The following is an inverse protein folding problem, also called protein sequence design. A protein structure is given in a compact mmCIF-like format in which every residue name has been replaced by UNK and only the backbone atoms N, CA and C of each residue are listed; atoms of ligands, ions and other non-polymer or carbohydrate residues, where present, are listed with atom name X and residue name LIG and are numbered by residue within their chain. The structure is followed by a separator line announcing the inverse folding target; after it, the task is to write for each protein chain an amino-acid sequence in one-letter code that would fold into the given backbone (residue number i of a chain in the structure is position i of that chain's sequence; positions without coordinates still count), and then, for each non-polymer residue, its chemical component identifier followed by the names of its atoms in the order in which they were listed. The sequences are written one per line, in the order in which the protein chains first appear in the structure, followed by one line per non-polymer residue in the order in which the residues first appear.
data_IF_836357419779
#
_entry.id   IF_836357419779
#
_cell.length_a   1.000
_cell.length_b   1.000
_cell.length_c   1.000
_cell.angle_alpha   90.00
_cell.angle_beta   90.00
_cell.angle_gamma   90.00
#
_symmetry.space_group_name_H-M   'P 1'
#
loop_
_entity.id
_entity.type
_entity.pdbx_description
1 polymer ?
#
# COMPACT_ATOMS: atom_id res chain seq x y z
N UNK A 1 14.89 -12.24 -2.52
CA UNK A 1 13.78 -13.00 -2.80
C UNK A 1 13.21 -14.02 -2.30
N UNK A 2 13.07 -13.99 -0.82
CA UNK A 2 11.88 -14.64 0.32
C UNK A 2 10.80 -13.76 0.29
N UNK A 3 10.34 -12.86 -0.17
CA UNK A 3 9.32 -11.74 0.08
C UNK A 3 8.11 -12.44 -1.16
N UNK A 4 8.37 -13.21 -1.55
CA UNK A 4 7.18 -13.40 -2.75
C UNK A 4 6.83 -14.93 -2.36
N UNK A 5 7.68 -15.76 -1.61
CA UNK A 5 7.17 -17.34 -1.44
C UNK A 5 6.27 -17.07 -0.15
N UNK A 6 7.08 -16.13 0.96
CA UNK A 6 7.03 -15.98 2.46
C UNK A 6 5.09 -15.10 2.00
N UNK A 7 4.92 -13.73 1.23
CA UNK A 7 3.75 -13.31 1.23
C UNK A 7 2.52 -14.46 0.57
N UNK A 8 3.04 -15.36 -0.19
CA UNK A 8 2.11 -16.41 -0.61
C UNK A 8 1.86 -17.80 -0.22
N UNK A 9 2.65 -18.22 0.86
CA UNK A 9 2.32 -18.78 2.10
C UNK A 9 1.73 -18.47 2.99
N UNK A 10 1.38 -16.85 3.42
CA UNK A 10 1.24 -16.09 4.38
C UNK A 10 -0.65 -15.72 3.93
N UNK A 11 -0.94 -15.40 2.22
CA UNK A 11 -2.13 -15.81 1.90
C UNK A 11 -2.87 -17.04 2.05
N UNK A 12 -2.13 -17.80 1.68
CA UNK A 12 -2.56 -19.35 1.83
C UNK A 12 -2.98 -19.65 2.96
N UNK A 13 -2.17 -19.54 4.20
CA UNK A 13 -2.06 -20.01 5.80
C UNK A 13 -3.82 -18.95 6.35
N UNK A 14 -3.76 -17.63 5.69
CA UNK A 14 -4.73 -16.74 6.14
C UNK A 14 -6.60 -17.40 5.67
N UNK A 15 -6.24 -18.34 4.22
CA UNK A 15 -7.40 -18.65 3.92
C UNK A 15 -7.46 -19.96 4.91
N UNK A 16 -6.50 -21.47 4.50
CA UNK A 16 -6.41 -23.12 4.41
C UNK A 16 -6.00 -23.46 5.77
N UNK A 17 -5.15 -22.08 6.52
CA UNK A 17 -4.86 -22.51 8.02
C UNK A 17 -3.58 -23.23 8.23
N UNK A 18 -2.68 -23.70 9.10
CA UNK A 18 -1.19 -24.15 8.67
C UNK A 18 -1.10 -25.07 7.84
N UNK A 19 -2.04 -25.91 7.29
CA UNK A 19 -1.67 -26.75 6.12
C UNK A 19 -1.71 -26.41 5.03
N UNK A 20 -1.45 -25.12 4.81
CA UNK A 20 -1.79 -24.39 3.32
C UNK A 20 -0.05 -23.54 3.54
N UNK A 21 0.50 -23.34 4.29
CA UNK A 21 1.70 -22.94 4.72
C UNK A 21 2.86 -23.47 3.66
N UNK A 22 3.06 -24.43 3.88
CA UNK A 22 4.23 -25.37 3.15
C UNK A 22 3.64 -25.35 1.11
N UNK A 23 2.65 -25.88 1.17
CA UNK A 23 2.13 -25.52 -0.43
C UNK A 23 2.32 -23.81 -0.73
N UNK A 24 1.55 -23.00 -0.14
CA UNK A 24 1.64 -21.55 -0.52
C UNK A 24 3.50 -21.11 -0.23
N UNK A 25 4.31 -21.32 0.61
CA UNK A 25 5.67 -21.36 0.04
C UNK A 25 6.37 -21.95 -1.49
N UNK A 26 5.72 -22.92 -1.90
CA UNK A 26 6.12 -23.84 -2.37
C UNK A 26 5.64 -22.99 -3.85
N UNK A 27 4.42 -22.80 -4.11
CA UNK A 27 3.94 -21.84 -5.02
C UNK A 27 4.00 -20.71 -4.95
N UNK A 28 4.68 -19.92 -4.17
CA UNK A 28 5.18 -18.72 -4.29
C UNK A 28 6.71 -18.63 -4.69
N UNK A 29 7.28 -19.98 -4.85
CA UNK A 29 8.56 -19.97 -4.84
C UNK A 29 8.93 -20.93 -7.02
N UNK A 30 7.67 -21.37 -7.07
CA UNK A 30 7.22 -21.78 -8.12
C UNK A 30 7.10 -19.91 -9.38
N UNK A 31 6.44 -19.15 -8.80
CA UNK A 31 5.59 -18.00 -9.13
C UNK A 31 6.43 -17.17 -9.06
N UNK A 32 7.90 -17.46 -8.28
CA UNK A 32 9.40 -16.31 -8.47
C UNK A 32 10.11 -17.21 -9.33
N UNK A 33 10.13 -17.83 -10.01
CA UNK A 33 10.87 -18.79 -11.08
C UNK A 33 10.41 -18.92 -12.19
N UNK A 34 11.17 -18.59 -12.88
CA UNK A 34 10.33 -18.16 -14.66
C UNK A 34 10.48 -19.42 -15.40
N UNK A 35 11.50 -20.17 -14.93
CA UNK A 35 12.27 -21.02 -15.65
C UNK A 35 11.60 -22.50 -15.44
N UNK A 36 10.56 -22.39 -14.62
CA UNK A 36 9.86 -23.51 -14.35
C UNK A 36 8.25 -23.61 -15.72
N UNK A 37 8.19 -21.91 -16.21
CA UNK A 37 7.36 -21.90 -16.82
C UNK A 37 7.66 -20.99 -18.38
N UNK A 38 8.61 -21.24 -18.68
CA UNK A 38 9.46 -20.62 -20.16
C UNK A 38 9.38 -19.30 -19.69
N UNK A 39 9.73 -18.37 -18.64
CA UNK A 39 9.54 -16.66 -18.60
C UNK A 39 10.74 -16.40 -18.67
N UNK A 40 11.47 -15.48 -19.01
CA UNK A 40 12.94 -14.90 -18.26
C UNK A 40 13.07 -14.21 -17.14
N UNK A 41 11.56 -14.10 -16.67
CA UNK A 41 11.45 -13.18 -15.29
C UNK A 41 10.18 -14.15 -14.52
N UNK A 42 9.99 -14.49 -13.12
CA UNK A 42 9.17 -14.96 -12.26
C UNK A 42 7.84 -13.52 -12.51
N UNK A 43 6.59 -14.24 -12.05
CA UNK A 43 5.47 -13.71 -11.34
C UNK A 43 5.36 -12.21 -10.85
N UNK A 44 6.41 -12.30 -10.06
CA UNK A 44 6.74 -11.52 -9.05
C UNK A 44 5.03 -11.07 -7.92
N UNK A 45 4.80 -10.38 -7.50
CA UNK A 45 3.90 -10.12 -6.32
C UNK A 45 2.59 -10.80 -7.10
N UNK A 46 2.22 -10.33 -7.96
CA UNK A 46 0.64 -10.53 -8.71
C UNK A 46 0.95 -12.20 -8.90
N UNK A 47 1.49 -13.65 -9.12
CA UNK A 47 2.15 -14.34 -9.11
C UNK A 47 2.03 -15.10 -7.08
N UNK A 48 2.65 -14.22 -6.48
CA UNK A 48 2.36 -14.65 -5.29
C UNK A 48 0.88 -14.80 -4.68
N UNK A 49 0.06 -13.37 -4.98
CA UNK A 49 -1.24 -13.57 -4.60
C UNK A 49 -2.42 -14.67 -5.29
N UNK A 50 -1.95 -14.94 -6.49
CA UNK A 50 -2.92 -15.68 -7.41
C UNK A 50 -2.42 -17.79 -6.82
N UNK A 51 -1.15 -17.08 -6.78
CA UNK A 51 -0.91 -18.77 -5.86
C UNK A 51 -0.94 -19.00 -4.59
N UNK A 52 -0.84 -17.86 -3.81
CA UNK A 52 -1.63 -18.20 -1.86
C UNK A 52 -3.06 -18.18 -2.21
N UNK A 53 -3.93 -17.54 -3.05
CA UNK A 53 -5.63 -17.74 -3.07
C UNK A 53 -5.59 -19.24 -3.02
N UNK A 54 -5.39 -19.85 -4.27
CA UNK A 54 -5.00 -20.83 -4.90
C UNK A 54 -5.05 -21.79 -4.25
N UNK A 55 -3.84 -22.10 -3.29
CA UNK A 55 -3.56 -22.99 -2.45
C UNK A 55 -4.33 -22.95 -1.44
N UNK A 56 -5.06 -21.80 -0.63
CA UNK A 56 -5.73 -21.21 0.25
C UNK A 56 -7.06 -21.52 0.49
N UNK A 57 -7.36 -21.50 -0.45
CA UNK A 57 -9.21 -21.93 -1.18
C UNK A 57 -8.81 -23.73 -1.43
N UNK A 58 -7.93 -23.91 -2.07
CA UNK A 58 -8.04 -25.44 -2.30
C UNK A 58 -7.24 -26.32 -1.19
N UNK A 59 -6.41 -26.02 -0.48
CA UNK A 59 -6.35 -26.99 0.98
C UNK A 59 -7.38 -26.91 1.78
N UNK A 60 -7.81 -25.63 2.41
CA UNK A 60 -9.11 -25.58 2.64
C UNK A 60 -10.53 -26.87 2.05
N UNK A 61 -10.58 -26.65 1.18
CA UNK A 61 -11.43 -27.34 -0.05
C UNK A 61 -11.16 -28.96 0.64
N UNK A 62 -9.92 -29.14 0.27
CA UNK A 62 -9.30 -30.81 1.02
C UNK A 62 -9.25 -30.63 2.11
N UNK A 63 -9.61 -30.25 3.29
CA UNK A 63 -9.50 -30.11 4.81
C UNK A 63 -11.14 -30.55 4.88
N UNK A 64 -11.73 -29.59 4.57
CA UNK A 64 -13.42 -29.72 4.98
C UNK A 64 -14.05 -30.88 4.38
N UNK A 65 -13.25 -31.93 3.40
CA UNK A 65 -13.91 -33.28 3.00
C UNK A 65 -13.70 -34.41 4.10
N UNK A 66 -15.27 -35.06 4.24
CA UNK A 66 -15.98 -36.28 4.77
C UNK A 66 -14.54 -37.11 4.56
N UNK A 67 -14.04 -37.39 5.63
CA UNK A 67 -12.74 -38.67 5.51
C UNK A 67 -13.14 -39.25 6.77
N UNK A 68 -12.86 -40.86 6.16
CA UNK A 68 -12.85 -42.11 7.43
C UNK A 68 -12.07 -41.33 8.53
N UNK A 69 -12.41 -41.81 9.59
CA UNK A 69 -11.58 -41.99 11.42
C UNK A 69 -10.68 -41.73 11.12
N UNK A 70 -9.84 -43.06 10.47
CA UNK A 70 -8.53 -43.45 10.31
C UNK A 70 -7.68 -42.49 9.70
N UNK A 71 -8.36 -41.68 8.44
CA UNK A 71 -7.74 -40.59 7.71
C UNK A 71 -7.37 -39.30 7.91
N UNK A 72 -8.50 -38.79 9.09
CA UNK A 72 -8.75 -37.42 9.08
C UNK A 72 -7.33 -37.00 10.50
N UNK A 73 -6.64 -37.99 10.27
CA UNK A 73 -5.50 -37.14 11.54
C UNK A 73 -4.28 -37.19 10.16
N UNK A 74 -4.23 -37.27 9.42
CA UNK A 74 -3.56 -37.75 8.03
C UNK A 74 -3.80 -36.51 7.07
N UNK A 75 -4.93 -35.77 7.46
CA UNK A 75 -4.87 -34.59 6.52
C UNK A 75 -4.67 -33.49 6.43
N UNK A 76 -4.34 -32.44 7.79
CA UNK A 76 -3.64 -31.67 7.89
C UNK A 76 -2.24 -32.22 7.55
N UNK A 77 -1.61 -33.06 8.11
CA UNK A 77 0.03 -33.15 8.12
C UNK A 77 0.43 -33.82 6.78
N UNK A 78 -0.35 -34.44 5.70
CA UNK A 78 -0.13 -35.54 4.77
C UNK A 78 -0.64 -35.06 3.68
N UNK A 79 -2.15 -35.21 3.49
CA UNK A 79 -2.91 -35.22 2.64
C UNK A 79 -2.98 -34.00 2.05
N UNK A 80 -3.55 -32.79 2.58
CA UNK A 80 -3.86 -31.64 1.88
C UNK A 80 -2.49 -30.43 1.71
N UNK A 81 -1.14 -31.09 2.55
CA UNK A 81 0.18 -29.94 1.79
C UNK A 81 0.48 -30.65 0.98
N UNK A 82 0.61 -32.21 0.75
CA UNK A 82 1.03 -32.68 -0.31
C UNK A 82 0.19 -32.71 -1.75
N UNK A 83 -1.09 -32.90 -1.52
CA UNK A 83 -1.97 -32.21 -2.55
C UNK A 83 -2.46 -30.89 -3.34
N UNK A 84 -2.06 -29.91 -2.43
CA UNK A 84 -1.73 -28.16 -2.62
C UNK A 84 -0.42 -28.14 -3.55
N UNK A 85 0.66 -28.99 -2.81
CA UNK A 85 1.30 -28.72 -3.16
C UNK A 85 1.72 -29.26 -4.52
N UNK A 86 1.01 -30.43 -5.24
CA UNK A 86 0.78 -30.99 -6.41
C UNK A 86 -0.21 -29.98 -7.40
N UNK A 87 -1.04 -29.14 -6.89
CA UNK A 87 -2.24 -28.83 -7.51
C UNK A 87 -1.53 -27.14 -8.14
N UNK A 88 -0.90 -26.77 -7.14
CA UNK A 88 -0.06 -25.07 -7.38
C UNK A 88 0.92 -25.41 -8.57
N UNK A 89 1.97 -26.47 -8.34
CA UNK A 89 2.56 -26.78 -8.94
C UNK A 89 2.47 -27.09 -10.28
N UNK A 90 1.54 -28.23 -10.77
CA UNK A 90 0.60 -28.48 -11.91
C UNK A 90 0.24 -27.50 -12.46
N UNK A 91 -0.73 -26.55 -11.66
CA UNK A 91 -1.25 -25.51 -12.53
C UNK A 91 -0.40 -24.33 -12.78
N UNK A 92 0.71 -23.96 -11.70
CA UNK A 92 1.34 -22.99 -12.32
C UNK A 92 2.01 -23.17 -13.24
N UNK A 93 2.85 -24.33 -13.62
CA UNK A 93 3.69 -24.74 -14.32
C UNK A 93 2.75 -24.74 -15.65
N UNK A 94 1.91 -25.08 -15.82
CA UNK A 94 1.34 -25.86 -17.36
C UNK A 94 0.13 -25.08 -17.33
N UNK A 95 0.04 -23.85 -16.81
CA UNK A 95 -1.67 -23.12 -17.18
C UNK A 95 -1.16 -21.93 -17.17
N UNK A 96 -0.79 -21.34 -15.52
CA UNK A 96 -1.35 -19.65 -15.38
C UNK A 96 -0.02 -19.08 -15.33
N UNK A 97 1.78 -19.86 -15.22
CA UNK A 97 2.65 -19.08 -15.16
C UNK A 97 3.17 -18.23 -16.20
N UNK A 98 2.67 -18.70 -17.36
CA UNK A 98 3.44 -17.81 -18.68
C UNK A 98 2.08 -16.85 -19.08
N UNK A 99 1.12 -16.99 -18.84
CA UNK A 99 0.28 -16.14 -18.94
C UNK A 99 0.56 -14.69 -18.07
N UNK A 100 0.40 -15.05 -16.70
CA UNK A 100 0.57 -14.18 -15.83
C UNK A 100 2.23 -13.21 -15.74
N UNK A 101 3.39 -14.06 -16.88
CA UNK A 101 4.62 -13.46 -16.82
C UNK A 101 4.18 -12.29 -17.96
N UNK A 102 4.09 -12.90 -18.85
CA UNK A 102 3.22 -12.22 -19.94
C UNK A 102 2.65 -11.04 -19.41
N UNK A 103 1.82 -10.49 -18.80
CA UNK A 103 0.78 -9.70 -18.16
C UNK A 103 1.82 -8.74 -17.56
N UNK A 104 2.88 -9.39 -16.68
CA UNK A 104 3.73 -8.46 -15.52
C UNK A 104 4.70 -8.07 -16.73
N UNK A 105 5.39 -8.24 -17.68
CA UNK A 105 5.97 -8.15 -18.82
C UNK A 105 5.55 -6.81 -19.24
N UNK A 106 4.25 -6.67 -20.00
CA UNK A 106 3.43 -5.81 -20.75
C UNK A 106 3.49 -4.68 -19.89
N UNK A 107 2.95 -4.97 -17.97
CA UNK A 107 2.56 -3.97 -17.45
C UNK A 107 4.03 -3.09 -16.81
N UNK A 108 5.06 -3.99 -16.82
CA UNK A 108 6.35 -3.31 -16.62
C UNK A 108 6.78 -2.37 -18.11
N UNK A 109 6.33 -2.86 -19.40
CA UNK A 109 6.77 -1.95 -20.38
C UNK A 109 6.10 -0.93 -20.24
N UNK A 110 4.50 -0.77 -20.38
CA UNK A 110 3.72 0.08 -20.27
C UNK A 110 4.14 1.14 -19.19
N UNK A 111 4.78 0.88 -17.57
CA UNK A 111 5.26 2.31 -16.64
C UNK A 111 6.35 2.30 -17.31
N UNK A 112 7.46 1.49 -17.68
CA UNK A 112 8.83 2.19 -18.09
C UNK A 112 8.41 3.36 -19.28
N UNK A 113 7.61 2.65 -20.31
CA UNK A 113 7.09 3.89 -20.85
C UNK A 113 6.62 5.11 -20.27
N UNK A 114 5.58 5.17 -19.32
CA UNK A 114 5.07 6.04 -18.36
C UNK A 114 6.29 7.02 -17.40
N UNK A 115 7.05 6.08 -17.41
CA UNK A 115 8.14 6.75 -16.39
C UNK A 115 8.68 7.44 -17.60
N UNK A 116 9.28 7.40 -18.60
CA UNK A 116 9.69 8.47 -19.56
C UNK A 116 9.03 9.14 -19.91
N UNK A 117 7.21 9.22 -20.33
CA UNK A 117 6.35 10.49 -20.39
C UNK A 117 5.47 11.18 -19.47
N UNK A 118 5.01 10.62 -18.52
CA UNK A 118 4.45 11.34 -17.86
C UNK A 118 4.93 10.80 -15.93
N UNK A 119 5.33 11.21 -15.42
CA UNK A 119 6.26 11.03 -14.07
C UNK A 119 5.34 11.73 -13.23
N UNK A 120 4.99 13.23 -13.76
CA UNK A 120 3.57 13.62 -12.94
C UNK A 120 2.27 12.67 -12.91
N UNK A 121 1.55 12.64 -13.78
CA UNK A 121 0.13 11.59 -13.94
C UNK A 121 0.90 10.33 -12.99
N UNK A 122 1.77 9.74 -12.63
CA UNK A 122 1.62 8.45 -11.83
C UNK A 122 1.81 9.52 -10.71
N UNK A 123 2.58 9.92 -10.08
CA UNK A 123 2.79 10.51 -8.91
C UNK A 123 1.40 11.38 -8.53
N UNK A 124 0.10 11.96 -9.67
CA UNK A 124 -1.04 12.56 -8.99
C UNK A 124 -1.97 11.35 -9.11
N UNK A 125 -2.00 10.11 -9.87
CA UNK A 125 -2.48 9.13 -9.50
C UNK A 125 -2.32 8.62 -7.94
N UNK A 126 -0.75 8.23 -8.05
CA UNK A 126 -0.66 7.23 -6.58
C UNK A 126 -0.20 8.00 -5.45
N UNK A 127 0.18 9.37 -5.54
CA UNK A 127 -0.36 10.20 -4.02
C UNK A 127 -1.56 10.51 -4.37
N UNK A 128 -3.19 10.31 -5.11
CA UNK A 128 -4.04 10.50 -4.72
C UNK A 128 -5.10 9.50 -3.84
N UNK A 129 -4.36 8.36 -4.04
CA UNK A 129 -4.78 7.37 -3.53
C UNK A 129 -4.16 6.69 -2.04
N UNK A 130 -2.96 7.19 -1.85
CA UNK A 130 -2.54 7.25 -0.59
C UNK A 130 -3.06 8.13 0.40
N UNK A 131 -3.45 9.78 -0.64
CA UNK A 131 -4.27 10.25 0.63
C UNK A 131 -5.99 10.30 0.65
N UNK A 132 -6.79 9.77 0.09
CA UNK A 132 -7.54 9.31 0.02
C UNK A 132 -8.50 9.05 0.95
N UNK A 133 -8.20 7.75 1.73
CA UNK A 133 -9.09 7.39 2.94
C UNK A 133 -8.04 6.93 3.95
N UNK A 134 -6.43 7.67 4.55
CA UNK A 134 -5.57 7.16 5.32
C UNK A 134 -5.20 6.00 5.99
N UNK A 135 -5.43 4.90 5.00
CA UNK A 135 -5.18 3.47 5.45
C UNK A 135 -6.01 2.26 4.95
N UNK A 136 -7.51 3.27 4.04
CA UNK A 136 -8.76 2.15 3.86
C UNK A 136 -8.33 1.61 2.36
N UNK A 137 -8.85 0.94 1.92
CA UNK A 137 -8.77 -0.06 0.61
C UNK A 137 -8.02 0.80 -0.82
N UNK A 138 -8.55 1.85 -0.88
CA UNK A 138 -7.13 3.11 -1.90
C UNK A 138 -6.21 2.93 -1.97
N UNK A 139 -5.81 3.40 -0.82
CA UNK A 139 -4.21 3.20 0.27
C UNK A 139 -3.40 2.48 0.05
N UNK A 140 -4.27 0.89 0.48
CA UNK A 140 -3.97 -0.47 0.77
C UNK A 140 -3.38 -0.65 -1.00
N UNK A 141 -4.43 -0.96 -1.39
CA UNK A 141 -4.14 -0.82 -3.71
C UNK A 141 -2.82 -0.36 -3.73
N UNK A 142 -2.71 0.90 -3.61
CA UNK A 142 -1.58 2.02 -4.11
C UNK A 142 -0.23 1.13 -3.11
N UNK A 143 -0.59 0.92 -1.74
CA UNK A 143 0.60 0.69 -1.58
C UNK A 143 1.55 -0.89 -1.36
N UNK A 144 0.33 -2.04 -1.81
CA UNK A 144 0.64 -3.53 -1.96
C UNK A 144 1.11 -3.16 -3.46
N UNK A 145 0.64 -2.72 -4.52
CA UNK A 145 1.44 -2.25 -5.96
C UNK A 145 2.23 -1.95 -5.88
N UNK A 146 2.81 -0.64 -5.20
CA UNK A 146 4.55 0.24 -4.95
C UNK A 146 5.09 -0.99 -4.55
N UNK A 147 4.20 -2.04 -3.32
CA UNK A 147 5.54 -2.96 -2.65
C UNK A 147 5.89 -4.01 -3.55
N UNK A 148 4.83 -4.60 -4.64
CA UNK A 148 5.02 -5.61 -5.66
C UNK A 148 5.78 -4.97 -6.62
N UNK A 149 5.74 -3.67 -6.98
CA UNK A 149 7.30 -3.12 -7.84
C UNK A 149 8.54 -3.40 -7.63
N UNK A 150 8.87 -3.34 -6.24
CA UNK A 150 9.90 -3.44 -5.49
C UNK A 150 10.75 -4.74 -6.25
N UNK A 151 9.73 -5.93 -5.81
CA UNK A 151 10.04 -7.49 -7.04
C UNK A 151 10.62 -7.25 -8.21
N UNK A 152 9.86 -6.73 -9.01
CA UNK A 152 10.16 -5.76 -9.99
C UNK A 152 11.55 -5.18 -10.59
N UNK A 153 11.97 -4.97 -9.45
CA UNK A 153 13.19 -3.73 -9.26
C UNK A 153 13.01 -2.39 -9.97
N UNK A 154 11.61 -2.00 -9.69
CA UNK A 154 10.88 -0.59 -10.20
C UNK A 154 10.96 -0.16 -8.59
N UNK A 155 12.11 0.32 -8.23
CA UNK A 155 11.77 0.76 -6.62
C UNK A 155 11.08 2.31 -6.04
N UNK A 156 11.10 2.51 -7.40
CA UNK A 156 10.62 4.49 -7.39
C UNK A 156 9.26 4.34 -7.23
N UNK A 157 8.37 3.33 -7.42
CA UNK A 157 7.22 3.34 -7.25
C UNK A 157 6.55 3.19 -5.55
N UNK A 158 7.59 2.54 -5.18
CA UNK A 158 7.57 2.39 -3.15
C UNK A 158 8.01 4.33 -2.77
N UNK A 159 9.51 4.79 -3.36
CA UNK A 159 9.89 5.58 -2.97
C UNK A 159 8.85 6.89 -3.10
N UNK A 160 8.28 6.86 -4.12
CA UNK A 160 6.78 8.21 -4.48
C UNK A 160 5.68 8.08 -3.06
N UNK A 161 5.51 6.57 -3.26
CA UNK A 161 4.53 5.91 -2.11
C UNK A 161 4.82 6.56 -0.72
N UNK A 162 6.23 6.45 -0.28
CA UNK A 162 6.41 6.32 0.92
C UNK A 162 6.24 7.73 1.35
N UNK A 163 7.05 8.96 0.27
CA UNK A 163 6.86 9.72 0.78
C UNK A 163 5.17 10.43 0.73
N UNK A 164 4.46 9.68 0.04
CA UNK A 164 2.55 10.17 0.13
C UNK A 164 1.97 9.89 1.41
N UNK A 165 2.62 8.85 1.88
CA UNK A 165 1.88 8.29 3.13
C UNK A 165 2.00 9.10 4.53
N UNK A 166 2.96 9.48 4.60
CA UNK A 166 2.99 10.53 5.94
C UNK A 166 1.95 11.69 5.98
N UNK A 167 1.91 12.28 4.99
CA UNK A 167 1.66 13.19 4.43
C UNK A 167 0.38 13.93 5.33
N UNK A 168 -1.07 12.72 4.99
CA UNK A 168 -2.47 13.69 6.04
C UNK A 168 -1.97 13.38 7.24
N UNK A 169 -1.43 12.47 8.14
CA UNK A 169 -0.93 12.83 9.65
C UNK A 169 -0.26 13.87 10.17
N UNK A 170 0.97 14.29 9.01
CA UNK A 170 1.60 15.69 9.68
C UNK A 170 1.04 17.04 8.51
N UNK A 171 0.43 16.72 7.76
CA UNK A 171 0.10 18.04 7.51
C UNK A 171 -1.42 18.25 8.63
N UNK A 172 -2.38 17.17 9.12
CA UNK A 172 -2.68 17.67 10.19
C UNK A 172 -2.31 18.15 11.17
N UNK A 173 -1.44 17.57 11.74
CA UNK A 173 -0.26 18.26 12.73
C UNK A 173 -0.21 19.43 12.77
N UNK A 174 -0.09 19.88 11.34
CA UNK A 174 0.64 21.26 11.26
C UNK A 174 -0.56 22.07 11.18
N UNK A 175 -1.94 21.26 10.32
CA UNK A 175 -2.78 22.36 10.33
C UNK A 175 -3.42 22.84 11.85
N UNK A 176 -3.41 22.08 12.38
CA UNK A 176 -3.63 22.12 13.59
C UNK A 176 -2.97 22.99 14.89
N UNK A 177 -1.77 23.38 14.83
CA UNK A 177 -0.93 24.45 15.21
C UNK A 177 -1.32 25.75 14.52
N UNK A 178 -1.25 26.08 13.31
CA UNK A 178 -1.67 27.02 12.30
C UNK A 178 -2.87 27.83 12.51
N UNK A 179 -4.22 26.66 12.99
CA UNK A 179 -5.43 26.77 12.87
C UNK A 179 -5.98 27.16 14.33
N UNK A 180 -4.71 26.42 15.61
CA UNK A 180 -4.98 26.94 16.72
C UNK A 180 -5.05 28.89 16.74
N UNK A 181 -4.54 29.48 16.11
CA UNK A 181 -4.25 30.97 15.94
C UNK A 181 -6.14 31.48 15.22
N UNK A 182 -6.49 30.52 14.93
CA UNK A 182 -7.83 30.86 14.21
C UNK A 182 -8.96 30.32 14.59
N UNK A 183 -9.12 30.04 15.68
CA UNK A 183 -10.40 29.22 16.14
C UNK A 183 -11.18 28.16 15.53
N UNK A 184 -10.38 27.70 14.13
CA UNK A 184 -11.11 27.21 13.45
C UNK A 184 -11.28 25.04 13.96
N UNK A 185 -10.37 24.86 14.67
CA UNK A 185 -10.51 23.61 15.45
C UNK A 185 -10.80 23.76 16.75
N UNK A 186 -11.76 22.46 17.21
CA UNK A 186 -11.96 22.04 18.47
C UNK A 186 -10.51 21.76 19.64
N UNK A 187 -10.68 21.79 20.66
CA UNK A 187 -9.71 21.38 21.67
C UNK A 187 -9.08 19.77 21.14
N UNK A 188 -10.12 19.48 21.23
CA UNK A 188 -10.08 17.52 20.89
C UNK A 188 -9.08 17.81 19.64
N UNK A 189 -9.47 18.31 18.56
CA UNK A 189 -8.61 18.25 17.35
C UNK A 189 -7.17 18.48 17.39
N UNK A 190 -6.81 19.56 18.23
CA UNK A 190 -5.59 19.79 18.69
C UNK A 190 -4.37 19.16 19.60
N UNK A 191 -5.13 18.50 20.44
CA UNK A 191 -4.71 17.05 21.28
C UNK A 191 -4.58 15.81 20.08
N UNK A 192 -5.43 15.64 19.58
CA UNK A 192 -5.32 14.75 18.57
C UNK A 192 -4.08 15.03 17.08
N UNK A 193 -3.80 16.59 17.27
CA UNK A 193 -3.02 17.10 15.99
C UNK A 193 -1.43 16.54 16.30
N UNK A 194 -1.23 16.41 17.36
CA UNK A 194 -0.13 16.33 18.17
C UNK A 194 -0.08 14.82 18.06
N UNK A 195 -1.02 13.45 18.31
CA UNK A 195 -0.28 12.60 18.24
C UNK A 195 -0.21 12.22 16.56
N UNK A 196 -1.18 12.82 15.98
CA UNK A 196 -0.91 12.67 14.14
C UNK A 196 0.33 12.95 13.71
N UNK A 197 0.91 14.16 14.10
CA UNK A 197 2.44 13.93 14.21
C UNK A 197 3.80 13.05 14.36
N UNK A 198 3.13 12.69 15.79
CA UNK A 198 3.76 11.63 15.85
C UNK A 198 3.62 10.37 14.87
N UNK A 199 2.35 10.10 15.07
CA UNK A 199 2.31 8.83 13.84
C UNK A 199 2.70 9.29 12.31
N UNK A 200 2.55 10.25 12.05
CA UNK A 200 3.15 10.31 10.54
C UNK A 200 4.60 10.51 10.29
N UNK A 201 5.50 10.57 11.32
CA UNK A 201 6.53 10.69 11.63
C UNK A 201 7.43 9.59 10.90
N UNK A 202 6.64 8.44 11.51
CA UNK A 202 6.64 6.65 11.36
C UNK A 202 6.01 6.30 10.32
N UNK A 203 4.97 7.26 9.75
CA UNK A 203 4.40 6.15 8.49
C UNK A 203 3.36 5.94 8.85
N UNK A 204 2.42 6.43 9.57
CA UNK A 204 0.63 5.90 10.30
C UNK A 204 0.08 6.75 9.53
N UNK A 205 -0.74 6.52 8.36
CA UNK A 205 -1.57 7.44 7.75
C UNK A 205 -2.62 7.56 8.62
N UNK A 206 -3.05 6.76 9.64
CA UNK A 206 -4.54 6.37 10.58
C UNK A 206 -4.16 8.09 11.35
N UNK A 207 -3.62 8.63 11.69
CA UNK A 207 -3.49 9.34 12.42
C UNK A 207 -4.16 10.74 12.42
N UNK A 208 -4.54 10.82 10.62
CA UNK A 208 -5.32 11.65 9.94
C UNK A 208 -6.73 11.87 10.24
N UNK A 209 -7.37 10.11 10.95
CA UNK A 209 -8.79 9.51 10.42
C UNK A 209 -9.80 10.49 11.23
N UNK A 210 -9.30 10.90 12.67
CA UNK A 210 -10.17 11.94 13.82
C UNK A 210 -10.77 13.00 12.83
N UNK A 211 -9.71 13.41 12.29
CA UNK A 211 -9.77 14.94 11.90
C UNK A 211 -11.07 14.70 10.16
N UNK A 212 -10.69 13.59 9.95
CA UNK A 212 -11.76 13.77 8.46
C UNK A 212 -12.74 13.41 8.85
N UNK A 213 -13.08 12.20 10.10
CA UNK A 213 -14.52 11.77 10.27
C UNK A 213 -15.26 13.33 10.83
N UNK A 214 -14.35 14.23 11.47
CA UNK A 214 -15.18 15.57 11.90
C UNK A 214 -15.53 16.12 10.74
N UNK A 215 -14.60 16.26 10.00
CA UNK A 215 -14.75 17.23 8.48
C UNK A 215 -14.24 16.98 7.23
N UNK A 216 -14.87 16.05 6.80
CA UNK A 216 -14.40 15.29 5.80
C UNK A 216 -14.20 15.77 4.51
N UNK A 217 -15.17 16.51 4.23
CA UNK A 217 -14.99 17.81 3.07
C UNK A 217 -13.72 18.77 3.04
N UNK A 218 -13.50 18.75 3.87
CA UNK A 218 -12.07 19.83 4.51
C UNK A 218 -10.60 19.28 4.77
N UNK A 219 -10.80 17.74 5.03
CA UNK A 219 -9.94 17.14 5.36
C UNK A 219 -9.30 16.03 4.28
N UNK A 220 -10.59 15.67 3.51
CA UNK A 220 -9.94 14.80 2.46
C UNK A 220 -9.83 15.39 1.41
N UNK A 221 -9.63 16.56 0.65
CA UNK A 221 -9.52 16.84 -0.57
C UNK A 221 -7.80 17.60 0.02
N UNK A 222 -7.44 17.88 1.25
CA UNK A 222 -6.53 18.38 1.62
C UNK A 222 -5.68 17.28 1.92
N UNK A 223 -6.05 15.97 2.28
CA UNK A 223 -5.01 14.87 2.44
C UNK A 223 -4.65 14.62 0.64
N UNK A 224 -5.07 14.16 0.13
CA UNK A 224 -5.06 14.15 -1.45
C UNK A 224 -4.34 15.17 -1.98
N UNK A 225 -4.46 16.37 -1.87
CA UNK A 225 -3.82 17.49 -2.81
C UNK A 225 -1.84 17.12 -2.32
N UNK A 226 -2.00 17.28 -0.99
CA UNK A 226 -0.68 17.28 -0.57
C UNK A 226 0.42 16.22 -0.84
N UNK A 227 -0.65 14.76 -0.90
CA UNK A 227 -0.16 13.80 -1.32
C UNK A 227 0.08 13.45 -2.27
N UNK A 228 -0.78 14.25 -3.22
CA UNK A 228 -0.34 14.30 -4.63
C UNK A 228 0.72 14.46 -4.86
N UNK A 229 1.28 15.83 -4.31
CA UNK A 229 2.35 16.94 -4.31
C UNK A 229 3.66 16.33 -3.89
N UNK A 230 3.97 15.85 -2.76
CA UNK A 230 5.41 14.87 -1.96
C UNK A 230 5.01 13.85 -3.20
N UNK A 231 4.23 12.97 -3.81
CA UNK A 231 4.47 11.81 -5.04
C UNK A 231 5.09 12.60 -6.15
N UNK A 232 4.45 13.31 -6.75
CA UNK A 232 4.74 13.82 -7.92
C UNK A 232 6.32 14.88 -7.88
N UNK A 233 6.84 15.45 -6.64
CA UNK A 233 7.78 15.96 -6.15
C UNK A 233 9.26 14.12 -6.21
N UNK A 234 8.43 13.17 -5.50
CA UNK A 234 9.36 12.12 -5.49
C UNK A 234 9.49 10.99 -6.43
N UNK A 235 8.65 11.01 -7.31
CA UNK A 235 8.63 10.79 -8.82
C UNK A 235 10.19 11.56 -9.60
N UNK A 236 9.66 13.10 -9.50
CA UNK A 236 10.56 14.06 -10.24
C UNK A 236 12.26 13.75 -9.89
N UNK A 237 12.39 13.87 -8.56
CA UNK A 237 13.34 13.88 -8.32
C UNK A 237 14.10 12.79 -7.97
N UNK A 238 12.94 11.14 -8.79
CA UNK A 238 13.93 10.39 -8.81
C UNK A 238 14.11 9.31 -7.27
N UNK A 239 13.30 9.36 -6.48
CA UNK A 239 13.02 9.44 -4.97
C UNK A 239 12.96 7.17 -4.96
N UNK A 240 13.68 6.55 -4.69
CA UNK A 240 13.23 5.66 -4.37
C UNK A 240 13.10 4.78 -3.00
N UNK A 241 12.71 3.57 -2.89
CA UNK A 241 12.62 3.03 -1.62
C UNK A 241 12.70 1.74 -2.06
N UNK A 242 13.68 0.92 -1.02
CA UNK A 242 13.93 -0.69 -1.25
C UNK A 242 12.65 -1.46 -0.03
N UNK A 243 11.95 -1.07 0.84
CA UNK A 243 11.50 -1.66 2.00
C UNK A 243 9.79 -0.89 1.91
N UNK A 244 9.07 -1.85 2.03
CA UNK A 244 7.87 -2.03 2.43
C UNK A 244 7.26 -1.05 3.36
N UNK A 245 7.42 0.83 3.54
CA UNK A 245 7.17 1.27 4.84
C UNK A 245 7.87 2.54 4.33
N UNK A 246 7.00 3.82 5.03
CA UNK A 246 7.46 4.93 4.60
C UNK A 246 7.27 5.90 5.73
N UNK A 247 7.87 7.32 5.66
CA UNK A 247 7.71 8.40 6.56
C UNK A 247 9.50 8.64 6.94
N UNK A 248 9.72 9.91 7.68
CA UNK A 248 11.06 10.48 7.68
C UNK A 248 11.50 9.95 8.33
N UNK A 249 11.21 8.74 9.46
CA UNK A 249 11.89 7.99 9.93
C UNK A 249 12.49 7.02 9.49
N UNK A 250 11.79 6.27 8.55
CA UNK A 250 12.28 5.75 7.68
C UNK A 250 13.61 6.35 6.75
N UNK A 251 12.76 7.31 6.05
CA UNK A 251 13.94 7.93 5.72
C UNK A 251 15.22 8.10 5.85
N UNK A 252 15.13 8.23 7.58
CA UNK A 252 16.53 8.96 8.49
C UNK A 252 17.60 7.17 8.38
N UNK A 253 16.45 6.47 8.44
CA UNK A 253 16.90 5.07 8.60
C UNK A 253 17.85 3.89 7.68
N UNK A 254 17.97 4.95 6.17
CA UNK A 254 18.43 4.99 5.22
C UNK A 254 17.81 3.74 4.35
N UNK A 255 16.44 3.44 4.27
CA UNK A 255 15.99 2.60 3.37
C UNK A 255 15.00 3.47 1.47
N UNK A 256 16.29 5.03 1.74
CA UNK A 256 15.40 5.74 1.00
C UNK A 256 17.00 6.19 -0.13
N UNK A 257 16.84 6.66 -0.74
CA UNK A 257 18.41 6.63 -1.80
C UNK A 257 18.48 8.09 -1.58
N UNK A 258 17.81 9.18 -1.73
CA UNK A 258 18.11 10.46 -1.34
C UNK A 258 17.20 11.01 -0.23
N UNK A 259 17.53 10.92 1.18
CA UNK A 259 16.68 10.85 2.30
C UNK A 259 16.43 12.34 2.49
N UNK A 260 17.84 13.18 2.31
CA UNK A 260 16.78 14.60 2.52
C UNK A 260 16.13 15.16 1.57
N UNK A 261 16.23 14.79 0.34
CA UNK A 261 14.77 15.32 -0.72
C UNK A 261 13.30 14.71 -0.53
N UNK A 262 13.72 13.13 -0.23
CA UNK A 262 12.51 12.74 0.40
C UNK A 262 11.77 13.14 1.53
N UNK A 263 12.89 13.93 2.50
CA UNK A 263 12.03 14.66 3.47
C UNK A 263 11.67 16.20 3.60
N UNK A 264 12.02 16.49 1.85
CA UNK A 264 11.71 17.53 1.64
C UNK A 264 10.23 17.59 1.10
N UNK A 265 10.10 16.09 0.25
CA UNK A 265 8.86 15.85 -0.51
C UNK A 265 7.72 15.93 0.37
N UNK A 266 8.21 15.17 1.55
CA UNK A 266 7.12 14.93 2.42
C UNK A 266 6.70 16.35 3.47
N UNK A 267 7.72 16.78 3.96
CA UNK A 267 7.46 18.21 4.36
C UNK A 267 6.61 19.30 3.34
N UNK A 268 6.96 19.49 1.98
CA UNK A 268 6.08 20.10 1.19
C UNK A 268 4.76 19.29 1.31
N UNK A 269 4.43 17.93 1.40
CA UNK A 269 3.45 17.84 0.93
C UNK A 269 2.43 18.02 2.33
N UNK A 270 3.23 17.70 3.10
CA UNK A 270 2.18 18.17 4.56
C UNK A 270 1.96 19.14 4.95
N UNK A 271 2.80 20.50 4.61
CA UNK A 271 2.56 21.93 4.08
C UNK A 271 1.54 22.33 3.46
N UNK A 272 1.41 21.61 2.26
CA UNK A 272 0.25 21.81 1.30
C UNK A 272 -1.30 21.74 1.84
N UNK A 273 -1.42 20.07 2.61
CA UNK A 273 -2.24 19.66 3.18
C UNK A 273 -2.84 20.68 4.46
N UNK A 274 -1.75 21.18 5.11
CA UNK A 274 -2.09 22.19 6.07
C UNK A 274 -2.95 23.46 5.27
N UNK A 275 -2.19 24.15 4.55
CA UNK A 275 -2.95 25.30 4.03
C UNK A 275 -3.90 24.83 3.60
N UNK A 276 -4.31 24.06 2.83
CA UNK A 276 -5.39 23.69 2.47
C UNK A 276 -6.63 23.13 2.95
N UNK A 277 -6.57 22.21 4.45
CA UNK A 277 -7.24 22.11 5.31
C UNK A 277 -7.48 23.09 5.91
N UNK A 278 -6.98 24.06 6.53
CA UNK A 278 -7.00 25.53 7.16
C UNK A 278 -8.02 26.45 6.26
N UNK A 279 -8.06 26.52 5.19
CA UNK A 279 -8.65 27.30 3.81
C UNK A 279 -9.95 26.97 3.53
N UNK A 280 -9.71 25.69 3.03
CA UNK A 280 -10.99 25.16 3.29
C UNK A 280 -12.27 25.20 4.70
N UNK A 281 -11.69 24.58 5.50
CA UNK A 281 -12.12 24.76 7.05
C UNK A 281 -12.60 26.66 7.30
N UNK A 282 -11.64 26.99 7.09
CA UNK A 282 -11.80 28.74 6.97
C UNK A 282 -13.51 29.17 6.74
N UNK A 283 -13.02 28.52 5.19
CA UNK A 283 -14.36 29.13 4.21
C UNK A 283 -15.65 28.50 4.44
N UNK A 284 -15.78 27.38 4.76
CA UNK A 284 -16.65 26.68 5.42
C UNK A 284 -17.42 26.90 6.43
N UNK A 285 -16.71 27.25 7.56
CA UNK A 285 -16.97 28.28 8.75
C UNK A 285 -17.82 29.45 8.13
N UNK A 286 -17.00 30.18 7.51
CA UNK A 286 -17.49 31.64 6.83
C UNK A 286 -18.65 31.57 6.37
N UNK A 287 -18.88 30.58 5.61
CA UNK A 287 -20.21 30.05 5.23
C UNK A 287 -21.45 29.64 5.74
N UNK A 288 -21.19 28.77 6.58
CA UNK A 288 -22.14 28.31 7.61
C UNK A 288 -22.57 29.42 8.54
N UNK A 289 -21.74 30.47 9.31
CA UNK A 289 -22.23 31.53 9.87
C UNK A 289 -22.68 32.48 8.91
N UNK A 290 -22.88 32.70 7.68
CA UNK A 290 -23.28 33.58 6.85
C UNK A 290 -24.94 32.91 6.27
N UNK A 291 -24.63 31.45 6.40
CA UNK A 291 -26.20 30.58 6.08
C UNK A 291 -27.12 30.85 7.35
N UNK A 292 -26.84 30.42 8.43
CA UNK A 292 -27.50 30.90 9.95
C UNK A 292 -27.80 32.67 9.93
N UNK A 293 -26.92 33.31 9.75
CA UNK A 293 -27.16 34.93 9.58
C UNK A 293 -28.08 34.80 8.86
N UNK A 294 -29.06 34.47 7.64
CA UNK A 294 -29.61 34.62 6.52
C UNK A 294 -30.87 33.83 7.06
N UNK A 295 -30.71 32.75 7.83
CA UNK A 295 -32.11 32.01 8.09
C UNK A 295 -32.86 32.51 9.42
#
# INVERSE_FOLDING_TARGET
QLMIPILAGYIAFAIGDRPALAPGFIGGWIANTGSFYDASAGTGFIGAIVAGLLVGYFVRWVATRNYHKMVQPLVPILIAPITGTLFIAGLFIFVIGAPIASLMDSMNAMLTEMSTGNVVLLGIVLGGMAGFDMGGPFNKVAFLFSVGMIASGQTQFMGAMACAIPVAPLGMGIATVIGRKLNIFEDSEIEAGKAAGAMGLVGISEGAIPFAAQDPLSVIPANVIGSMVAAVMAFSFGITNSVAHGGPVVALLGAMNKPVLALICMATGAVVTALVAVSLKKYRKAKAERELAAA
#
